data_IF_548957085067
#
_entry.id   IF_548957085067
#
_cell.length_a   1.000
_cell.length_b   1.000
_cell.length_c   1.000
_cell.angle_alpha   90.00
_cell.angle_beta   90.00
_cell.angle_gamma   90.00
#
_symmetry.space_group_name_H-M   'P 1'
#
loop_
_entity.id
_entity.type
_entity.pdbx_description
1 polymer ?
#
# COMPACT_ATOMS: atom_id res chain seq x y z
N UNK A 1 2.93 13.25 6.16
CA UNK A 1 3.57 14.74 6.12
C UNK A 1 5.18 14.58 5.91
N UNK A 2 6.03 14.99 4.25
CA UNK A 2 7.23 15.21 4.12
C UNK A 2 7.95 16.09 5.07
N UNK A 3 8.62 15.28 6.17
CA UNK A 3 9.74 15.95 7.24
C UNK A 3 10.91 16.81 6.54
N UNK A 4 10.80 16.92 5.49
CA UNK A 4 12.01 17.56 4.78
C UNK A 4 12.33 19.07 5.40
N UNK A 5 13.62 19.00 6.20
CA UNK A 5 13.92 19.90 6.03
C UNK A 5 14.47 21.37 5.49
N UNK A 6 13.68 22.37 5.52
CA UNK A 6 14.15 23.43 4.31
C UNK A 6 15.73 23.27 3.91
N UNK A 7 17.05 22.70 4.55
CA UNK A 7 17.84 22.45 3.76
C UNK A 7 18.23 20.97 3.61
N UNK A 8 17.21 20.42 3.86
CA UNK A 8 17.93 19.23 3.39
C UNK A 8 17.65 19.11 1.50
N UNK A 9 18.19 17.77 1.16
CA UNK A 9 18.20 17.22 -0.35
C UNK A 9 16.89 16.77 -0.50
N UNK A 10 16.17 17.52 -1.32
CA UNK A 10 14.45 17.28 -2.08
C UNK A 10 14.43 16.40 -2.08
N UNK A 11 13.21 15.78 -1.70
CA UNK A 11 12.36 14.07 -1.79
C UNK A 11 12.34 13.71 -3.26
N UNK A 12 12.46 14.71 -4.27
CA UNK A 12 12.31 14.45 -5.62
C UNK A 12 13.66 13.75 -6.46
N UNK A 13 14.13 13.88 -5.32
CA UNK A 13 15.72 13.01 -6.18
C UNK A 13 16.92 13.94 -6.51
N UNK A 14 15.88 15.50 -7.43
CA UNK A 14 16.67 16.32 -8.38
C UNK A 14 18.40 16.56 -7.45
N UNK A 15 18.80 16.25 -6.44
CA UNK A 15 19.51 16.93 -6.11
C UNK A 15 19.61 18.12 -5.34
N UNK A 16 18.55 18.92 -5.65
CA UNK A 16 18.75 20.71 -5.11
C UNK A 16 17.99 20.70 -3.78
N UNK A 17 18.28 21.07 -2.69
CA UNK A 17 17.74 21.48 -1.20
C UNK A 17 16.28 21.93 -1.46
N UNK A 18 15.28 21.01 -0.62
CA UNK A 18 14.04 21.31 -0.75
C UNK A 18 13.43 22.83 -1.12
N UNK A 19 14.03 23.61 -0.04
CA UNK A 19 13.33 25.22 -0.30
C UNK A 19 13.66 25.68 -1.60
N UNK A 20 14.31 24.90 -2.45
CA UNK A 20 14.81 25.48 -4.26
C UNK A 20 14.19 24.88 -4.74
N UNK A 21 13.38 23.97 -4.15
CA UNK A 21 13.09 22.53 -5.43
C UNK A 21 10.73 22.74 -5.24
N UNK A 22 10.85 21.68 -4.31
CA UNK A 22 9.27 21.99 -4.34
C UNK A 22 8.92 22.23 -2.41
N UNK A 23 9.26 23.31 -1.73
CA UNK A 23 8.60 23.77 -0.90
C UNK A 23 7.81 24.55 -0.79
N UNK A 24 6.56 24.17 -0.60
CA UNK A 24 5.69 25.36 -0.59
C UNK A 24 4.48 24.59 -2.14
N UNK A 25 5.43 23.53 -2.77
CA UNK A 25 5.00 22.59 -3.93
C UNK A 25 5.05 21.38 -3.45
N UNK A 26 4.42 21.10 -2.37
CA UNK A 26 4.66 19.81 -2.07
C UNK A 26 3.90 18.67 -2.70
N UNK A 27 2.79 18.88 -3.04
CA UNK A 27 1.48 18.61 -4.13
C UNK A 27 2.62 17.92 -5.29
N UNK A 28 2.97 18.48 -5.89
CA UNK A 28 4.27 18.06 -7.33
C UNK A 28 5.04 16.97 -7.00
N UNK A 29 5.23 16.57 -5.88
CA UNK A 29 6.27 15.54 -5.61
C UNK A 29 5.44 14.03 -5.52
N UNK A 30 4.32 14.47 -5.27
CA UNK A 30 3.18 13.51 -5.60
C UNK A 30 2.33 13.23 -6.54
N UNK A 31 2.31 14.67 -7.27
CA UNK A 31 1.85 13.59 -8.73
C UNK A 31 2.62 12.92 -9.85
N UNK A 32 4.44 13.52 -9.48
CA UNK A 32 4.90 13.07 -10.67
C UNK A 32 5.35 11.43 -10.03
N UNK A 33 4.77 11.19 -8.54
CA UNK A 33 4.93 9.85 -8.67
C UNK A 33 3.68 8.78 -9.03
N UNK A 34 2.79 9.32 -9.79
CA UNK A 34 1.63 9.06 -10.11
C UNK A 34 1.67 9.13 -11.96
N UNK A 35 2.20 9.35 -12.27
CA UNK A 35 2.91 9.55 -13.46
C UNK A 35 3.80 8.42 -14.29
N UNK A 36 3.32 7.87 -15.60
CA UNK A 36 3.83 7.01 -16.15
C UNK A 36 4.84 6.64 -16.15
N UNK A 37 5.79 5.82 -15.78
CA UNK A 37 7.70 6.26 -15.86
C UNK A 37 7.61 5.97 -17.72
N UNK A 38 8.02 6.98 -18.21
CA UNK A 38 8.75 6.99 -19.59
C UNK A 38 9.42 5.65 -20.31
N UNK A 39 8.73 4.94 -20.86
CA UNK A 39 9.76 4.32 -21.56
C UNK A 39 10.73 3.07 -21.04
N UNK A 40 11.79 3.39 -20.96
CA UNK A 40 12.88 2.07 -20.56
C UNK A 40 13.33 1.90 -19.06
N UNK A 41 12.23 2.84 -18.22
CA UNK A 41 12.18 2.80 -16.97
C UNK A 41 10.98 1.36 -16.60
N UNK A 42 10.21 1.81 -17.41
CA UNK A 42 8.83 0.57 -17.33
C UNK A 42 9.20 -0.74 -18.06
N UNK A 43 10.33 -0.77 -18.91
CA UNK A 43 10.86 -2.02 -19.55
C UNK A 43 11.51 -2.44 -18.42
N UNK A 44 12.26 -1.53 -17.79
CA UNK A 44 13.68 -2.30 -16.51
C UNK A 44 13.08 -3.00 -15.67
N UNK A 45 11.84 -2.35 -15.02
CA UNK A 45 10.50 -3.06 -14.32
C UNK A 45 10.50 -4.47 -14.66
N UNK A 46 9.71 -4.52 -16.00
CA UNK A 46 9.09 -5.78 -16.65
C UNK A 46 9.93 -6.68 -16.84
N UNK A 47 11.80 -6.24 -17.23
CA UNK A 47 12.51 -7.65 -17.36
C UNK A 47 13.18 -7.99 -15.84
N UNK A 48 13.13 -7.55 -14.82
CA UNK A 48 13.56 -7.77 -13.58
C UNK A 48 12.53 -9.19 -13.61
N UNK A 49 13.54 -10.92 -12.98
CA UNK A 49 13.52 -11.76 -12.89
C UNK A 49 12.48 -12.37 -11.89
N UNK A 50 11.77 -13.22 -12.00
CA UNK A 50 10.59 -13.87 -10.86
C UNK A 50 10.81 -14.10 -10.11
N UNK A 51 10.58 -14.16 -9.18
CA UNK A 51 11.38 -14.69 -7.50
C UNK A 51 9.60 -15.19 -6.88
N UNK A 52 10.29 -16.30 -6.11
CA UNK A 52 8.92 -17.06 -5.46
C UNK A 52 10.06 -17.24 -4.05
N UNK A 53 9.42 -16.36 -3.19
CA UNK A 53 9.67 -15.90 -1.60
C UNK A 53 8.75 -16.37 -0.91
N UNK A 54 9.11 -16.82 0.21
CA UNK A 54 8.15 -17.47 1.02
C UNK A 54 6.71 -18.65 0.64
N UNK A 55 5.44 -18.17 0.98
CA UNK A 55 4.50 -18.72 0.43
C UNK A 55 3.60 -18.10 -1.07
N UNK A 56 4.62 -17.02 -1.37
CA UNK A 56 3.98 -16.34 -2.84
C UNK A 56 3.30 -16.74 -3.58
N UNK A 57 3.98 -17.76 -3.97
CA UNK A 57 3.69 -19.04 -5.46
C UNK A 57 2.34 -19.66 -4.94
N UNK A 58 2.66 -20.20 -3.78
CA UNK A 58 1.42 -20.97 -3.19
C UNK A 58 -0.04 -20.39 -3.63
N UNK A 59 0.20 -19.12 -2.45
CA UNK A 59 -1.46 -18.26 -2.54
C UNK A 59 -1.36 -17.77 -3.80
N UNK A 60 -0.75 -17.44 -4.78
CA UNK A 60 -0.94 -16.57 -6.07
C UNK A 60 -1.93 -18.01 -6.71
N UNK A 61 -1.17 -18.83 -6.63
CA UNK A 61 -1.43 -19.99 -7.46
C UNK A 61 -2.95 -20.47 -7.01
N UNK A 62 -3.13 -20.23 -5.88
CA UNK A 62 -4.50 -20.94 -5.13
C UNK A 62 -5.77 -19.73 -5.63
N UNK A 63 -5.08 -18.47 -5.47
CA UNK A 63 -5.99 -17.84 -6.08
C UNK A 63 -6.60 -17.54 -7.88
N UNK A 64 -5.10 -17.85 -8.41
CA UNK A 64 -5.75 -18.25 -9.73
C UNK A 64 -6.51 -19.18 -10.29
N UNK A 65 -6.62 -20.50 -9.65
CA UNK A 65 -7.38 -21.66 -9.29
C UNK A 65 -9.02 -21.41 -9.11
N UNK A 66 -8.74 -20.66 -7.95
CA UNK A 66 -9.97 -19.74 -7.15
C UNK A 66 -10.75 -19.20 -8.39
N UNK A 67 -10.41 -18.12 -9.02
CA UNK A 67 -10.84 -17.47 -9.99
C UNK A 67 -10.73 -16.13 -9.94
N UNK A 68 -9.83 -15.80 -8.50
CA UNK A 68 -9.89 -14.84 -8.07
C UNK A 68 -9.08 -13.60 -8.63
N UNK A 69 -7.75 -14.37 -9.44
CA UNK A 69 -7.15 -13.68 -10.70
C UNK A 69 -7.57 -13.94 -11.63
N UNK A 70 -7.97 -13.38 -12.34
CA UNK A 70 -8.60 -13.94 -13.58
C UNK A 70 -7.76 -14.02 -14.60
N UNK A 71 -7.81 -14.47 -15.72
CA UNK A 71 -6.45 -14.78 -16.44
C UNK A 71 -6.23 -13.71 -17.88
N UNK A 72 -6.92 -12.27 -16.98
CA UNK A 72 -6.86 -11.37 -17.69
C UNK A 72 -5.42 -10.10 -17.24
N UNK A 73 -5.06 -10.65 -16.05
CA UNK A 73 -4.12 -10.42 -15.15
C UNK A 73 -3.27 -11.55 -14.34
N UNK A 74 -2.06 -11.57 -14.64
CA UNK A 74 -1.14 -12.38 -13.39
C UNK A 74 -0.26 -11.22 -12.76
N UNK A 75 0.37 -11.79 -11.48
CA UNK A 75 0.54 -11.07 -10.34
C UNK A 75 1.91 -11.89 -10.21
N UNK A 76 3.50 -11.22 -10.54
CA UNK A 76 4.44 -11.59 -10.82
C UNK A 76 5.12 -10.62 -9.49
N UNK A 77 6.02 -11.62 -8.71
CA UNK A 77 7.15 -11.49 -7.65
C UNK A 77 8.37 -10.89 -8.32
N UNK A 78 8.84 -10.01 -8.06
CA UNK A 78 9.93 -9.29 -8.26
C UNK A 78 10.99 -9.50 -6.64
N UNK A 79 12.21 -9.34 -6.85
CA UNK A 79 13.15 -8.72 -6.31
C UNK A 79 12.94 -7.40 -5.48
N UNK A 80 12.94 -7.40 -4.39
CA UNK A 80 12.92 -5.61 -3.69
C UNK A 80 14.27 -4.63 -3.59
N UNK A 81 14.90 -5.57 -3.69
CA UNK A 81 16.51 -4.60 -3.79
C UNK A 81 16.59 -4.18 -5.39
N UNK A 82 16.51 -5.58 -6.33
CA UNK A 82 16.56 -5.38 -7.31
C UNK A 82 15.47 -4.10 -7.88
N UNK A 83 14.76 -4.44 -7.62
CA UNK A 83 13.87 -3.11 -8.23
C UNK A 83 14.08 -1.63 -7.52
N UNK A 84 14.52 -1.48 -5.82
CA UNK A 84 14.77 -0.39 -5.51
C UNK A 84 16.55 0.04 -6.49
N UNK A 85 17.08 -1.22 -6.86
CA UNK A 85 18.32 -0.59 -7.78
C UNK A 85 17.99 0.48 -9.00
N UNK A 86 16.91 -0.10 -9.43
CA UNK A 86 16.65 1.39 -10.38
C UNK A 86 16.29 2.64 -9.83
N UNK A 87 16.05 3.19 -8.88
CA UNK A 87 16.14 3.92 -8.76
C UNK A 87 14.69 4.51 -9.09
N UNK A 88 14.03 4.20 -9.43
CA UNK A 88 12.09 4.62 -9.15
C UNK A 88 11.32 4.21 -7.80
N UNK A 89 11.88 3.29 -7.10
CA UNK A 89 11.39 3.21 -6.13
C UNK A 89 11.97 4.54 -5.59
N UNK A 90 12.44 4.86 -5.04
CA UNK A 90 12.89 6.06 -4.27
C UNK A 90 11.46 7.21 -4.31
N UNK A 91 10.58 7.32 -5.38
CA UNK A 91 9.36 8.07 -5.39
C UNK A 91 8.21 7.12 -4.42
N UNK A 92 7.78 5.99 -4.24
CA UNK A 92 7.33 4.99 -3.94
C UNK A 92 6.72 4.78 -2.30
N UNK A 93 8.07 5.01 -1.68
CA UNK A 93 8.17 5.09 0.11
C UNK A 93 9.01 6.02 0.49
N UNK A 94 7.85 6.82 1.32
CA UNK A 94 8.78 7.95 2.25
C UNK A 94 9.52 7.74 2.93
N UNK A 95 10.66 7.97 2.72
CA UNK A 95 12.00 7.95 3.22
C UNK A 95 12.10 7.23 4.95
N UNK A 96 10.75 7.28 5.44
CA UNK A 96 10.21 7.19 6.67
C UNK A 96 9.50 6.18 7.08
N UNK A 97 8.99 5.05 6.53
CA UNK A 97 8.50 4.16 7.04
C UNK A 97 9.90 3.60 7.58
N UNK A 98 9.76 3.61 8.28
CA UNK A 98 11.11 2.67 9.52
C UNK A 98 10.75 1.11 9.26
N UNK A 99 9.63 1.20 9.22
CA UNK A 99 9.40 -0.87 8.87
C UNK A 99 10.10 -0.76 7.22
N UNK A 100 10.97 -1.76 7.22
CA UNK A 100 11.32 -2.29 5.86
C UNK A 100 10.55 -3.45 5.60
N UNK A 101 9.24 -2.70 5.09
CA UNK A 101 8.07 -3.94 3.99
C UNK A 101 8.58 -4.77 3.53
N UNK A 102 8.99 -5.82 4.07
CA UNK A 102 9.29 -7.04 3.42
C UNK A 102 8.54 -7.03 1.75
N UNK A 103 7.23 -6.47 1.57
CA UNK A 103 6.85 -6.29 0.27
C UNK A 103 6.45 -5.03 -0.25
N UNK A 104 6.11 -4.78 -1.27
CA UNK A 104 5.09 -3.77 -1.66
C UNK A 104 4.93 -4.03 -3.30
N UNK A 105 3.40 -3.85 -3.43
CA UNK A 105 3.14 -3.43 -4.22
C UNK A 105 3.36 -2.26 -5.53
N UNK A 106 3.93 -2.49 -6.56
CA UNK A 106 4.18 -1.78 -7.69
C UNK A 106 3.02 -0.98 -8.27
N UNK A 107 3.21 0.27 -8.68
CA UNK A 107 1.66 0.76 -9.13
C UNK A 107 1.90 0.90 -10.58
N UNK A 108 0.69 0.10 -10.38
CA UNK A 108 0.68 -0.76 -11.97
C UNK A 108 0.30 0.66 -13.39
N UNK A 109 0.07 2.00 -13.18
CA UNK A 109 -0.13 3.03 -13.94
C UNK A 109 1.56 3.06 -14.19
N UNK A 110 2.76 2.53 -13.27
CA UNK A 110 3.94 2.69 -14.18
C UNK A 110 4.41 1.95 -15.21
N UNK A 111 3.89 0.71 -14.97
CA UNK A 111 4.00 -0.36 -15.74
C UNK A 111 2.95 -0.96 -17.09
N UNK A 112 1.94 0.04 -16.74
CA UNK A 112 0.83 -0.46 -17.76
C UNK A 112 0.94 -0.56 -19.39
N UNK A 113 1.65 0.57 -19.71
CA UNK A 113 2.34 1.03 -21.14
C UNK A 113 3.01 -0.12 -21.60
N UNK A 114 4.11 -0.97 -20.64
CA UNK A 114 4.96 -1.36 -20.87
C UNK A 114 4.58 -3.21 -21.03
N UNK A 115 3.41 -3.42 -19.69
CA UNK A 115 3.22 -4.22 -19.89
C UNK A 115 1.25 -4.56 -19.46
N UNK A 116 0.52 -4.39 -20.12
CA UNK A 116 -0.66 -4.31 -19.71
C UNK A 116 -1.62 -5.42 -18.61
N UNK A 117 -0.41 -6.44 -19.25
CA UNK A 117 -1.28 -8.03 -18.05
C UNK A 117 -0.41 -8.39 -17.07
N UNK A 118 0.69 -7.58 -16.63
CA UNK A 118 1.08 -8.28 -15.39
C UNK A 118 0.77 -7.05 -13.81
N UNK A 119 0.74 -7.40 -12.69
CA UNK A 119 0.87 -6.80 -11.54
C UNK A 119 2.38 -7.33 -10.90
N UNK A 120 2.66 -6.23 -10.96
CA UNK A 120 4.74 -6.76 -9.92
C UNK A 120 4.32 -6.49 -8.54
N UNK A 121 5.00 -7.16 -7.42
CA UNK A 121 4.92 -7.29 -6.17
C UNK A 121 6.18 -7.43 -5.95
N UNK A 122 6.90 -6.18 -5.77
CA UNK A 122 8.54 -6.73 -5.26
C UNK A 122 8.40 -7.28 -3.76
N UNK A 123 9.39 -8.12 -3.46
CA UNK A 123 9.34 -8.53 -1.98
C UNK A 123 11.08 -8.86 -1.83
N UNK A 124 10.95 -8.94 -0.61
CA UNK A 124 12.45 -9.95 -0.02
C UNK A 124 12.48 -10.90 -0.01
N UNK A 125 13.71 -11.82 0.17
CA UNK A 125 14.21 -13.06 0.63
C UNK A 125 12.99 -13.46 2.60
N UNK A 126 12.74 -12.56 2.77
CA UNK A 126 12.52 -12.85 4.53
C UNK A 126 11.32 -12.20 4.24
N UNK A 127 10.22 -12.33 2.91
CA UNK A 127 8.45 -12.46 2.61
C UNK A 127 7.67 -12.80 4.13
N UNK A 128 6.83 -11.79 4.65
CA UNK A 128 6.36 -12.35 5.72
C UNK A 128 4.96 -12.23 5.10
N UNK A 129 4.15 -13.88 5.38
CA UNK A 129 2.78 -13.96 4.95
C UNK A 129 1.94 -12.86 5.45
N UNK A 130 1.68 -12.20 6.65
CA UNK A 130 0.84 -11.06 6.82
C UNK A 130 1.12 -10.10 5.45
N UNK A 131 2.40 -9.64 5.70
CA UNK A 131 2.68 -8.26 4.40
C UNK A 131 2.26 -8.95 2.89
N UNK A 132 2.27 -10.56 2.72
CA UNK A 132 1.83 -10.38 1.47
C UNK A 132 0.38 -10.82 1.27
N UNK A 133 -0.62 -11.21 1.92
CA UNK A 133 -2.01 -11.23 2.35
C UNK A 133 -2.34 -9.87 2.17
N UNK A 134 -1.66 -8.29 2.76
CA UNK A 134 -1.80 -7.59 2.57
C UNK A 134 -1.80 -6.55 1.05
N UNK A 135 -0.96 -6.86 0.46
CA UNK A 135 -0.43 -6.33 -0.97
C UNK A 135 -1.70 -7.40 -2.21
N UNK A 136 -1.60 -8.58 -1.02
CA UNK A 136 -2.64 -9.12 -2.26
C UNK A 136 -3.85 -8.48 -1.80
N UNK A 137 -4.79 -8.15 -0.69
CA UNK A 137 -5.93 -7.80 -0.57
C UNK A 137 -5.73 -6.19 -1.96
N UNK A 138 -5.01 -5.68 -1.67
CA UNK A 138 -4.97 -4.57 -2.58
C UNK A 138 -5.23 -5.00 -4.03
N UNK A 139 -4.60 -6.06 -4.48
CA UNK A 139 -4.59 -6.38 -5.87
C UNK A 139 -5.91 -6.85 -5.59
N UNK A 140 -6.58 -7.69 -5.48
CA UNK A 140 -7.87 -8.12 -5.03
C UNK A 140 -9.06 -7.20 -5.15
N UNK A 141 -8.70 -6.08 -4.14
CA UNK A 141 -9.69 -5.01 -4.04
C UNK A 141 -9.52 -3.92 -5.61
N UNK A 142 -8.45 -3.91 -6.03
CA UNK A 142 -8.09 -3.13 -7.75
C UNK A 142 -8.78 -3.99 -8.36
N UNK A 143 -8.75 -5.09 -8.89
CA UNK A 143 -9.29 -6.17 -9.72
C UNK A 143 -10.56 -6.67 -9.41
N UNK A 144 -11.65 -6.54 -8.15
CA UNK A 144 -12.88 -6.79 -8.02
C UNK A 144 -13.75 -5.88 -8.19
N UNK A 145 -12.76 -4.45 -7.50
CA UNK A 145 -13.98 -3.61 -7.25
C UNK A 145 -13.23 -1.80 -7.66
N UNK A 146 -12.44 -1.91 -8.72
CA UNK A 146 -12.11 -0.82 -9.55
C UNK A 146 -11.56 0.34 -8.18
N UNK A 147 -10.93 -0.37 -6.88
CA UNK A 147 -10.41 0.38 -6.03
C UNK A 147 -8.80 0.94 -6.64
N UNK A 148 -9.10 1.89 -5.95
CA UNK A 148 -7.66 2.80 -6.10
C UNK A 148 -6.49 2.02 -5.66
N UNK A 149 -5.30 2.19 -6.32
CA UNK A 149 -4.30 1.34 -5.70
C UNK A 149 -3.39 2.03 -4.42
N UNK A 150 -2.81 1.76 -3.55
CA UNK A 150 -2.06 2.10 -2.55
C UNK A 150 -1.77 3.59 -3.03
N UNK A 151 -1.64 4.84 -2.32
CA UNK A 151 -0.57 5.44 -2.59
C UNK A 151 -1.51 6.85 -3.60
N UNK A 152 -2.69 6.49 -4.20
CA UNK A 152 -3.53 7.42 -5.68
C UNK A 152 -4.07 8.44 -4.92
N UNK A 153 -4.12 8.33 -3.30
CA UNK A 153 -4.79 8.87 -2.50
C UNK A 153 -4.03 10.40 -1.33
N UNK A 154 -2.46 10.39 -2.22
CA UNK A 154 -1.96 10.89 -1.68
C UNK A 154 -1.95 12.80 -1.66
N UNK A 155 -2.51 13.19 -2.59
CA UNK A 155 -3.13 14.47 -2.90
C UNK A 155 -3.95 14.51 -1.94
N UNK A 156 -5.24 14.06 -2.09
CA UNK A 156 -6.22 14.19 -1.51
C UNK A 156 -5.93 14.21 0.58
N UNK A 157 -5.31 13.32 0.94
CA UNK A 157 -4.51 13.54 2.39
C UNK A 157 -4.62 14.56 2.34
N UNK A 158 -2.99 15.09 1.30
CA UNK A 158 -2.46 16.60 1.72
C UNK A 158 -3.28 17.65 1.91
N UNK A 159 -4.29 17.88 1.10
CA UNK A 159 -5.13 18.54 0.86
C UNK A 159 -6.57 18.84 2.12
N UNK A 160 -6.75 17.38 2.31
CA UNK A 160 -7.79 17.17 3.53
C UNK A 160 -7.21 16.89 4.62
N UNK A 161 -6.13 16.86 5.17
CA UNK A 161 -5.44 16.16 6.22
C UNK A 161 -5.87 14.58 6.90
N UNK A 162 -6.44 13.77 6.20
CA UNK A 162 -7.24 12.75 6.36
C UNK A 162 -5.54 11.48 6.40
N UNK A 163 -5.30 11.10 7.18
CA UNK A 163 -4.24 9.92 6.77
C UNK A 163 -4.66 9.11 5.40
N UNK A 164 -3.42 8.43 5.26
CA UNK A 164 -3.71 7.86 3.68
C UNK A 164 -4.35 6.65 3.88
N UNK A 165 -3.83 6.07 5.25
CA UNK A 165 -4.23 5.06 5.89
C UNK A 165 -5.96 5.03 5.70
N UNK A 166 -6.52 5.74 6.03
CA UNK A 166 -7.89 6.06 6.22
C UNK A 166 -8.98 5.80 4.37
N UNK A 167 -7.81 6.35 3.60
CA UNK A 167 -7.74 6.38 2.06
C UNK A 167 -7.38 4.95 1.52
N UNK A 168 -6.32 4.57 1.79
CA UNK A 168 -6.20 3.10 1.02
C UNK A 168 -6.63 1.71 1.50
N UNK A 169 -7.12 1.98 2.72
CA UNK A 169 -7.27 1.26 3.55
C UNK A 169 -9.27 0.84 3.66
N UNK A 170 -9.79 0.73 2.66
CA UNK A 170 -11.32 1.06 2.64
C UNK A 170 -12.87 -0.39 3.26
N UNK A 171 -13.49 -0.45 3.36
CA UNK A 171 -14.49 -1.31 4.05
C UNK A 171 -14.28 -2.64 2.76
N UNK A 172 -14.27 -2.32 1.57
CA UNK A 172 -13.38 -3.04 0.30
C UNK A 172 -12.45 -4.10 0.84
N UNK A 173 -10.99 -3.03 1.01
CA UNK A 173 -9.99 -3.94 1.24
C UNK A 173 -9.59 -4.75 2.77
N UNK A 174 -10.66 -4.02 3.91
CA UNK A 174 -10.68 -4.82 4.80
C UNK A 174 -11.25 -6.15 4.31
N UNK A 175 -12.28 -6.18 3.74
CA UNK A 175 -13.33 -7.22 3.64
C UNK A 175 -12.21 -8.73 2.77
N UNK A 176 -11.26 -8.18 2.39
CA UNK A 176 -10.50 -8.71 1.33
C UNK A 176 -9.33 -9.34 2.39
N UNK A 177 -8.81 -8.15 2.74
CA UNK A 177 -7.68 -8.56 4.25
C UNK A 177 -8.31 -9.95 5.08
N UNK A 178 -9.40 -9.61 5.29
CA UNK A 178 -10.09 -10.33 6.41
C UNK A 178 -9.97 -11.52 6.31
N UNK A 179 -10.63 -12.04 4.61
CA UNK A 179 -10.87 -13.16 3.39
C UNK A 179 -9.87 -13.90 3.47
N UNK A 180 -8.85 -13.00 3.51
CA UNK A 180 -7.49 -13.29 2.70
C UNK A 180 -6.43 -14.27 3.89
N UNK A 181 -6.39 -13.37 4.86
CA UNK A 181 -6.26 -13.86 6.31
C UNK A 181 -6.58 -14.97 7.23
N UNK A 182 -8.15 -15.37 6.52
CA UNK A 182 -9.01 -17.05 6.99
C UNK A 182 -8.81 -17.77 6.32
N UNK A 183 -8.74 -17.57 4.52
CA UNK A 183 -8.68 -18.48 3.86
C UNK A 183 -7.30 -19.35 3.99
N UNK A 184 -6.08 -18.16 4.21
CA UNK A 184 -4.30 -18.57 4.56
C UNK A 184 -4.20 -18.97 5.74
N UNK A 185 -4.88 -19.13 6.70
CA UNK A 185 -4.85 -19.30 8.10
C UNK A 185 -3.51 -18.20 8.71
N UNK A 186 -3.32 -16.84 7.93
CA UNK A 186 -2.22 -15.96 8.48
C UNK A 186 -2.86 -14.96 9.65
N UNK A 187 -2.11 -15.22 10.33
CA UNK A 187 -1.62 -13.77 11.41
C UNK A 187 -1.58 -12.19 10.85
N UNK A 188 -2.64 -11.88 11.31
CA UNK A 188 -2.16 -10.30 11.23
C UNK A 188 -1.15 -9.72 11.79
N UNK A 189 -0.61 -8.50 11.26
CA UNK A 189 0.55 -8.04 11.89
C UNK A 189 -0.68 -6.87 12.55
N UNK A 190 0.00 -6.03 13.85
CA UNK A 190 -0.74 -5.21 14.68
C UNK A 190 -1.21 -4.08 13.63
N UNK A 191 -0.52 -3.62 12.78
CA UNK A 191 -1.72 -2.76 11.62
C UNK A 191 -2.84 -3.19 11.41
N UNK A 192 -2.49 -4.15 10.36
CA UNK A 192 -3.39 -5.04 9.60
C UNK A 192 -4.54 -5.48 10.71
N UNK A 193 -4.56 -6.03 11.57
CA UNK A 193 -5.15 -6.15 12.90
C UNK A 193 -6.38 -5.27 13.35
N UNK A 194 -5.52 -4.09 13.20
CA UNK A 194 -6.32 -2.84 13.51
C UNK A 194 -7.66 -2.27 11.96
N UNK A 195 -7.01 -2.52 11.25
CA UNK A 195 -7.87 -2.43 10.15
C UNK A 195 -9.09 -3.96 10.22
N UNK A 196 -8.85 -5.26 10.56
CA UNK A 196 -9.76 -5.58 10.75
C UNK A 196 -10.63 -5.43 11.54
N UNK A 197 -10.34 -5.01 12.40
CA UNK A 197 -11.24 -4.44 13.19
C UNK A 197 -11.94 -3.18 13.43
N UNK A 198 -11.39 -2.57 12.54
CA UNK A 198 -11.90 -1.21 11.78
C UNK A 198 -13.15 -1.78 11.08
N UNK A 199 -12.76 -2.87 10.15
CA UNK A 199 -13.70 -3.12 9.09
C UNK A 199 -14.44 -3.82 9.83
N UNK A 200 -14.30 -4.67 11.10
CA UNK A 200 -15.76 -6.07 11.53
C UNK A 200 -16.83 -4.82 12.31
N UNK A 201 -16.25 -3.54 12.92
CA UNK A 201 -17.16 -2.30 13.01
C UNK A 201 -17.83 -1.14 12.28
N UNK A 202 -17.35 -1.31 10.65
CA UNK A 202 -17.94 -0.84 9.88
C UNK A 202 -17.60 0.63 9.69
N UNK A 203 -16.02 0.78 10.34
CA UNK A 203 -15.97 2.25 10.69
C UNK A 203 -14.85 2.68 9.28
N UNK A 204 -14.36 1.69 8.62
CA UNK A 204 -13.67 2.23 7.56
C UNK A 204 -14.09 2.78 6.46
N UNK A 205 -13.70 3.72 5.81
CA UNK A 205 -14.48 4.17 4.88
C UNK A 205 -14.77 3.57 3.67
N UNK A 206 -15.96 3.75 2.89
CA UNK A 206 -16.43 3.13 1.89
C UNK A 206 -15.94 3.59 0.36
N UNK A 207 -15.57 2.89 -0.81
CA UNK A 207 -15.04 3.76 -1.38
C UNK A 207 -16.03 4.61 -1.84
N UNK A 208 -17.36 4.50 -1.77
CA UNK A 208 -17.93 5.53 -2.91
C UNK A 208 -18.38 6.95 -1.96
N UNK A 209 -18.29 7.01 -0.16
CA UNK A 209 -16.98 8.11 0.07
C UNK A 209 -16.37 8.67 -0.34
N UNK A 210 -15.16 8.13 -0.49
CA UNK A 210 -14.13 8.58 -1.39
C UNK A 210 -13.88 9.10 -2.80
N UNK A 211 -15.37 8.74 -3.45
CA UNK A 211 -15.14 8.96 -4.65
C UNK A 211 -16.00 10.38 -4.81
N UNK A 212 -16.87 10.36 -3.62
CA UNK A 212 -17.57 11.96 -3.33
C UNK A 212 -16.80 13.13 -3.81
N UNK A 213 -17.06 14.21 -3.98
CA UNK A 213 -16.88 15.52 -4.07
C UNK A 213 -16.91 16.22 -2.81
N UNK A 214 -17.25 15.41 -2.28
CA UNK A 214 -17.84 16.51 -0.21
C UNK A 214 -16.75 16.20 0.66
N UNK A 215 -15.52 17.06 0.33
CA UNK A 215 -14.35 16.55 1.31
C UNK A 215 -14.66 16.80 2.56
N UNK A 216 -15.90 17.40 3.44
CA UNK A 216 -16.27 18.10 4.50
C UNK A 216 -16.77 16.97 4.99
N UNK A 217 -17.72 15.69 4.37
CA UNK A 217 -17.82 14.45 5.15
C UNK A 217 -17.00 13.58 4.93
N UNK A 218 -15.68 13.42 4.13
CA UNK A 218 -14.32 12.35 3.99
C UNK A 218 -14.19 13.12 5.62
N UNK A 219 -13.64 14.21 6.04
CA UNK A 219 -12.61 15.07 7.22
C UNK A 219 -14.06 14.52 8.47
N UNK A 220 -15.17 14.75 8.32
CA UNK A 220 -15.81 14.04 9.58
C UNK A 220 -15.89 12.36 9.51
N UNK A 221 -15.91 12.01 8.67
CA UNK A 221 -15.73 10.23 8.91
C UNK A 221 -14.18 9.99 8.81
N UNK A 222 -13.02 10.27 8.82
CA UNK A 222 -12.09 10.21 9.38
C UNK A 222 -11.84 10.44 10.80
N UNK A 223 -12.64 11.74 11.18
CA UNK A 223 -12.39 11.93 12.73
C UNK A 223 -13.18 10.88 13.38
N UNK A 224 -14.64 10.57 12.57
CA UNK A 224 -15.27 9.04 13.37
C UNK A 224 -14.40 8.00 13.46
N UNK A 225 -13.42 8.10 12.73
CA UNK A 225 -12.63 6.64 13.00
C UNK A 225 -11.36 7.10 14.17
N UNK A 226 -10.80 8.11 14.25
CA UNK A 226 -9.64 8.48 15.30
C UNK A 226 -10.52 8.42 16.60
N UNK A 227 -11.95 8.86 16.77
CA UNK A 227 -12.23 8.92 18.26
C UNK A 227 -13.06 7.82 18.24
N UNK A 228 -13.54 6.49 17.42
CA UNK A 228 -13.69 5.69 17.76
C UNK A 228 -12.26 4.71 17.97
N UNK A 229 -10.98 4.81 17.33
CA UNK A 229 -9.40 4.25 17.87
C UNK A 229 -9.74 4.47 19.56
N UNK A 230 -9.81 5.76 19.79
CA UNK A 230 -9.60 6.39 21.30
C UNK A 230 -10.62 6.19 22.17
N UNK A 231 -11.70 5.64 21.65
CA UNK A 231 -12.93 5.19 22.85
C UNK A 231 -12.20 3.44 23.11
N UNK A 232 -11.42 3.18 21.71
CA UNK A 232 -11.78 1.37 22.42
C UNK A 232 -9.75 1.49 22.16
N UNK A 233 -9.25 2.36 22.69
CA UNK A 233 -8.02 2.49 23.39
C UNK A 233 -6.97 1.04 23.96
N UNK A 234 -8.22 0.63 24.67
CA UNK A 234 -7.80 -0.18 25.71
C UNK A 234 -7.71 -1.38 24.43
N UNK A 235 -8.60 -2.07 23.78
CA UNK A 235 -8.82 -2.95 23.17
C UNK A 235 -7.64 -2.99 21.89
N UNK A 236 -7.45 -1.72 21.48
CA UNK A 236 -6.62 -1.50 20.36
C UNK A 236 -5.10 -1.77 20.69
N UNK A 237 -4.50 -1.53 22.00
CA UNK A 237 -2.95 -2.46 22.64
C UNK A 237 -3.81 -4.00 23.40
N UNK A 238 -4.45 -4.10 23.58
CA UNK A 238 -4.13 -5.53 23.50
C UNK A 238 -3.87 -6.30 21.93
N UNK A 239 -5.06 -5.93 21.11
CA UNK A 239 -4.81 -6.33 19.74
C UNK A 239 -2.91 -5.98 19.44
N UNK A 240 -2.88 -5.21 19.60
CA UNK A 240 -1.03 -4.85 19.66
C UNK A 240 -0.14 -5.46 20.49
N UNK A 241 0.00 -5.91 21.82
CA UNK A 241 0.38 -6.45 22.60
C UNK A 241 0.29 -7.93 22.21
N UNK A 242 -0.79 -8.99 21.86
CA UNK A 242 -1.13 -9.79 21.64
C UNK A 242 0.21 -10.51 20.50
N UNK A 243 0.14 -9.19 19.35
CA UNK A 243 1.10 -9.90 18.04
C UNK A 243 2.42 -9.67 17.98
N UNK A 244 3.01 -8.30 19.01
CA UNK A 244 3.84 -7.99 19.60
C UNK A 244 5.15 -9.00 20.19
N UNK A 245 4.13 -9.48 21.03
CA UNK A 245 4.67 -11.33 21.92
C UNK A 245 5.15 -12.38 21.01
N UNK A 246 4.60 -12.37 19.41
CA UNK A 246 4.66 -13.31 18.47
C UNK A 246 6.08 -13.24 17.61
N UNK A 247 6.70 -11.84 17.55
CA UNK A 247 8.03 -11.52 16.75
C UNK A 247 8.95 -11.97 18.00
N UNK A 248 8.81 -11.83 19.09
CA UNK A 248 10.16 -12.52 19.72
C UNK A 248 10.59 -13.75 20.05
N UNK A 249 9.69 -14.76 19.14
CA UNK A 249 9.60 -16.40 19.63
C UNK A 249 10.11 -17.05 18.14
N UNK A 250 10.56 -16.22 17.03
CA UNK A 250 11.03 -16.58 15.79
C UNK A 250 13.06 -16.79 16.08
#
# INVERSE_FOLDING_TARGET
MIKAGRNDPCPCGSGKKFKKCHLGREGELFLRKNEPLQGEAADQICRLPEVHYGRSQEMIDLLKQEGFLDGAFAVKCIDLEAYRKLGVSGQEIPAQSLKVSSGILVNPQKTKEADPHHLYLAVTPHLQDSTLIHELAHILDYLKGEGPLPGTHQQMSLETGIPIEHLDHTQEFGKWLTWLADRFQVDLDAEDAIVGYLFQNEMLLKREEINTPDANALIFRSKQILDFLIANKSHINTLIQDRAGYIGKQ
#
